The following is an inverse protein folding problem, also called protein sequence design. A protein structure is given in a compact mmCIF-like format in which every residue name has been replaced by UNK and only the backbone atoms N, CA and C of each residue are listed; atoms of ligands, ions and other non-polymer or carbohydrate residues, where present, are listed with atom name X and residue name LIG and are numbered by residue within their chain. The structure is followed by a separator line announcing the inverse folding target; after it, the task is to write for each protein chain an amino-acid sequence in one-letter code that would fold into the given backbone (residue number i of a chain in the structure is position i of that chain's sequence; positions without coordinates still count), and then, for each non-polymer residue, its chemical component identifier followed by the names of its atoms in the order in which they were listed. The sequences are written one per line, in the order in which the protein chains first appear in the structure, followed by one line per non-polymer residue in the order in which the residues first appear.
data_IF_809291739981
#
_entry.id   IF_809291739981
#
_cell.length_a   1.000
_cell.length_b   1.000
_cell.length_c   1.000
_cell.angle_alpha   90.00
_cell.angle_beta   90.00
_cell.angle_gamma   90.00
#
_symmetry.space_group_name_H-M   'P 1'
#
loop_
_entity.id
_entity.type
_entity.pdbx_description
1 polymer ?
#
# COMPACT_ATOMS: atom_id res chain seq x y z
N UNK A 1 3.63 -10.98 0.09
CA UNK A 1 3.86 -9.73 -0.08
C UNK A 1 2.53 -9.17 -0.76
N UNK A 2 2.10 -9.80 -1.95
CA UNK A 2 1.08 -9.78 -2.42
C UNK A 2 -0.68 -9.53 -1.46
N UNK A 3 -0.37 -10.66 -0.73
CA UNK A 3 -1.46 -10.28 0.15
C UNK A 3 -1.57 -9.55 0.98
N UNK A 4 -0.19 -9.36 1.23
CA UNK A 4 -0.02 -8.32 2.66
C UNK A 4 -0.59 -6.97 1.91
N UNK A 5 -0.06 -6.45 0.81
CA UNK A 5 -0.47 -5.09 0.14
C UNK A 5 -2.16 -5.28 -0.03
N UNK A 6 -2.71 -6.19 -0.58
CA UNK A 6 -4.43 -6.12 -0.55
C UNK A 6 -5.27 -5.98 0.96
N UNK A 7 -4.32 -7.02 1.53
CA UNK A 7 -5.02 -6.68 3.14
C UNK A 7 -4.68 -5.42 3.89
N UNK A 8 -3.98 -4.65 3.44
CA UNK A 8 -3.15 -3.28 3.57
C UNK A 8 -4.03 -2.26 2.92
N UNK A 9 -4.55 -2.63 1.99
CA UNK A 9 -5.69 -1.71 1.29
C UNK A 9 -6.88 -1.96 2.08
N UNK A 10 -7.19 -3.10 2.08
CA UNK A 10 -8.24 -3.14 2.88
C UNK A 10 -8.55 -2.41 4.01
N UNK A 11 -7.11 -2.19 5.00
CA UNK A 11 -7.15 -1.82 6.39
C UNK A 11 -7.49 -0.61 5.83
N UNK A 12 -6.80 0.53 4.83
CA UNK A 12 -6.78 1.70 4.58
C UNK A 12 -8.36 1.93 4.45
N UNK A 13 -9.20 1.07 3.14
CA UNK A 13 -10.31 1.47 2.85
C UNK A 13 -11.27 1.32 4.25
N UNK A 14 -11.49 0.83 5.22
CA UNK A 14 -12.04 0.65 6.37
C UNK A 14 -11.74 1.54 7.14
N UNK A 15 -10.32 2.19 7.31
CA UNK A 15 -10.54 3.01 8.03
C UNK A 15 -10.72 4.68 7.58
N UNK A 16 -10.87 4.65 5.99
CA UNK A 16 -11.44 5.26 5.94
C UNK A 16 -13.30 5.95 5.47
N UNK A 17 -13.76 4.83 5.77
CA UNK A 17 -14.90 4.55 5.81
C UNK A 17 -15.43 3.88 4.62
N UNK A 18 -15.11 3.34 4.15
CA UNK A 18 -15.18 2.73 2.76
C UNK A 18 -14.85 3.49 1.40
N UNK A 19 -14.36 4.82 1.15
CA UNK A 19 -13.94 5.23 0.55
C UNK A 19 -12.36 4.84 -0.08
N UNK A 20 -12.64 4.46 -1.53
CA UNK A 20 -12.34 3.68 -2.58
C UNK A 20 -10.63 4.63 -3.67
N UNK A 21 -11.45 5.92 -3.56
CA UNK A 21 -10.33 6.97 -4.41
C UNK A 21 -9.34 7.71 -3.66
N UNK A 22 -8.34 6.68 -4.63
CA UNK A 22 -7.28 7.61 -3.26
C UNK A 22 -6.83 8.88 -4.05
N UNK A 23 -7.30 9.51 -4.69
CA UNK A 23 -7.67 11.18 -4.66
C UNK A 23 -8.02 11.79 -3.33
N UNK A 24 -9.03 11.20 -2.64
CA UNK A 24 -9.44 11.78 -1.30
C UNK A 24 -8.92 11.23 0.00
N UNK A 25 -7.45 10.58 -0.55
CA UNK A 25 -6.58 10.33 0.55
C UNK A 25 -5.94 11.13 0.75
N UNK A 26 -4.70 10.91 2.04
CA UNK A 26 -3.38 11.96 2.15
C UNK A 26 -3.42 12.00 3.42
N UNK A 27 -2.14 11.84 4.13
CA UNK A 27 -1.52 12.21 5.63
C UNK A 27 -2.07 10.65 6.06
N UNK A 28 -2.57 10.25 5.97
CA UNK A 28 -2.82 8.81 6.55
C UNK A 28 -1.54 8.47 8.00
N UNK A 29 -0.07 8.52 7.64
CA UNK A 29 0.43 7.96 7.90
C UNK A 29 0.22 8.36 9.92
N UNK A 30 -0.11 9.33 10.39
CA UNK A 30 -0.29 9.72 11.32
C UNK A 30 -1.52 9.28 12.15
N UNK A 31 -2.29 8.57 11.53
CA UNK A 31 -4.01 8.37 12.11
C UNK A 31 -3.47 6.73 12.08
N UNK A 32 -3.00 5.73 11.25
CA UNK A 32 -3.07 4.44 11.04
C UNK A 32 -1.32 3.92 10.63
N UNK A 33 -0.83 4.22 11.82
CA UNK A 33 0.78 3.86 12.26
C UNK A 33 0.87 2.41 11.38
N UNK A 34 0.15 1.54 12.11
CA UNK A 34 0.50 0.29 12.28
C UNK A 34 0.16 -0.90 10.64
N UNK A 35 -0.67 -0.10 9.95
CA UNK A 35 -1.30 -0.41 8.54
C UNK A 35 -0.23 0.68 7.23
N UNK A 36 0.28 1.51 8.32
CA UNK A 36 1.21 2.10 7.13
C UNK A 36 2.88 1.30 7.37
N UNK A 37 3.40 1.10 8.27
CA UNK A 37 4.71 -0.13 8.39
C UNK A 37 4.15 -0.86 8.50
N UNK A 38 3.34 -1.48 8.06
CA UNK A 38 3.16 -3.26 7.63
C UNK A 38 2.72 -2.98 5.71
N UNK A 39 1.60 -1.96 5.05
CA UNK A 39 2.18 -1.18 4.14
C UNK A 39 3.37 -1.30 3.36
N UNK A 40 4.27 -0.27 3.74
CA UNK A 40 5.85 0.16 3.63
C UNK A 40 6.74 -1.27 3.29
N UNK A 41 6.38 -2.13 4.32
CA UNK A 41 7.41 -3.60 4.08
C UNK A 41 6.68 -4.38 3.43
N UNK A 42 5.61 -4.45 2.82
CA UNK A 42 5.01 -5.05 1.53
C UNK A 42 5.94 -4.19 0.18
N UNK A 43 5.12 -2.81 0.21
CA UNK A 43 5.86 -2.04 -0.78
C UNK A 43 7.73 -2.40 -1.03
N UNK A 44 8.40 -2.57 0.07
CA UNK A 44 9.82 -2.49 -0.08
C UNK A 44 9.81 -3.98 -0.58
N UNK A 45 9.13 -5.30 -0.04
CA UNK A 45 9.66 -6.59 -0.85
C UNK A 45 9.20 -6.81 -1.74
N UNK A 46 7.62 -5.89 -2.84
CA UNK A 46 7.46 -6.01 -3.93
C UNK A 46 8.06 -5.50 -4.76
N UNK A 47 8.87 -4.02 -4.05
CA UNK A 47 9.23 -3.23 -4.82
C UNK A 47 11.25 -3.85 -5.24
N UNK A 48 11.33 -4.72 -4.47
CA UNK A 48 12.46 -5.53 -4.72
C UNK A 48 13.62 -5.15 -3.89
N UNK A 49 13.42 -3.87 -3.04
CA UNK A 49 14.71 -3.10 -2.08
C UNK A 49 15.55 -4.10 -1.33
N UNK A 50 17.10 -4.29 -1.84
CA UNK A 50 18.00 -4.87 -0.95
C UNK A 50 19.42 -4.22 -1.50
N UNK A 51 20.29 -4.66 -0.93
CA UNK A 51 22.15 -4.23 -0.74
C UNK A 51 22.57 -6.08 -1.43
N UNK A 52 23.10 -5.55 -2.48
CA UNK A 52 23.79 -6.94 -3.00
C UNK A 52 25.19 -7.66 -1.60
N UNK A 53 25.17 -8.51 -1.43
CA UNK A 53 25.98 -9.04 0.01
C UNK A 53 26.05 -8.73 1.19
N UNK A 54 24.54 -7.83 1.54
CA UNK A 54 24.26 -7.45 2.55
C UNK A 54 22.91 -7.99 2.97
N UNK A 55 21.92 -8.63 2.09
CA UNK A 55 20.64 -8.86 2.41
C UNK A 55 19.49 -8.17 1.66
N UNK A 56 18.38 -8.13 1.40
CA UNK A 56 17.23 -7.89 1.00
C UNK A 56 15.85 -8.28 1.42
N UNK A 57 14.95 -8.10 0.89
CA UNK A 57 13.46 -8.27 1.02
C UNK A 57 12.80 -9.19 0.07
N UNK A 58 12.02 -10.13 0.14
CA UNK A 58 11.63 -11.80 -0.43
C UNK A 58 11.59 -11.19 -1.83
N UNK A 59 11.64 -10.32 -2.44
CA UNK A 59 11.27 -9.68 -3.81
C UNK A 59 12.50 -9.15 -4.66
N UNK A 60 13.65 -8.91 -3.61
CA UNK A 60 14.82 -8.92 -4.18
C UNK A 60 15.35 -9.82 -4.74
N UNK A 61 15.77 -11.17 -3.95
CA UNK A 61 15.99 -12.23 -4.44
C UNK A 61 15.50 -12.95 -5.86
N UNK A 62 13.90 -12.88 -5.80
CA UNK A 62 13.45 -13.28 -7.10
C UNK A 62 13.38 -12.94 -7.86
N UNK A 63 12.57 -11.50 -7.94
CA UNK A 63 12.83 -10.62 -9.23
C UNK A 63 14.38 -11.22 -9.87
N UNK A 64 15.41 -11.01 -9.35
CA UNK A 64 16.82 -10.51 -9.45
C UNK A 64 17.55 -12.24 -10.02
N UNK A 65 16.62 -13.20 -9.74
CA UNK A 65 17.16 -14.67 -10.45
C UNK A 65 15.83 -14.62 -11.58
N UNK A 66 14.91 -13.67 -11.55
CA UNK A 66 14.28 -14.31 -12.93
C UNK A 66 14.64 -13.56 -13.83
N UNK A 67 15.07 -12.07 -13.79
CA UNK A 67 15.79 -11.26 -14.52
C UNK A 67 17.10 -11.73 -15.02
N UNK A 68 17.67 -12.46 -14.43
CA UNK A 68 19.19 -13.22 -14.25
C UNK A 68 19.18 -14.02 -15.35
N UNK A 69 17.85 -15.46 -14.87
CA UNK A 69 17.93 -16.21 -15.42
C UNK A 69 17.46 -15.97 -16.84
N UNK A 70 16.39 -15.03 -17.47
CA UNK A 70 15.99 -14.43 -18.49
C UNK A 70 16.97 -13.56 -19.39
N UNK A 71 18.12 -13.41 -18.86
CA UNK A 71 18.79 -12.75 -19.68
C UNK A 71 20.28 -13.85 -19.76
N UNK A 72 20.46 -14.60 -19.20
CA UNK A 72 21.34 -15.97 -19.42
C UNK A 72 21.07 -17.16 -20.07
N UNK A 73 19.62 -17.26 -20.24
CA UNK A 73 18.87 -17.89 -21.56
C UNK A 73 19.10 -18.07 -22.77
N UNK A 74 19.70 -19.17 -23.38
CA UNK A 74 19.89 -19.21 -24.97
C UNK A 74 18.97 -19.10 -25.83
N UNK A 75 17.37 -18.36 -25.69
CA UNK A 75 16.73 -18.34 -25.96
C UNK A 75 16.61 -17.57 -27.45
N UNK A 76 16.06 -17.27 -29.08
CA UNK A 76 16.28 -16.35 -29.83
C UNK A 76 15.42 -14.78 -29.07
N UNK A 77 14.55 -15.33 -27.95
CA UNK A 77 14.03 -14.15 -27.32
C UNK A 77 14.60 -13.87 -26.35
N UNK A 78 15.54 -14.40 -25.52
CA UNK A 78 16.15 -14.11 -24.38
C UNK A 78 16.05 -12.23 -23.81
N UNK A 79 16.43 -11.86 -25.23
CA UNK A 79 16.81 -9.96 -24.88
C UNK A 79 15.55 -9.48 -24.63
N UNK A 80 14.31 -10.08 -25.30
CA UNK A 80 13.07 -9.32 -25.43
C UNK A 80 12.64 -9.97 -23.73
N UNK A 81 12.45 -10.64 -23.64
CA UNK A 81 12.18 -11.44 -22.16
C UNK A 81 12.55 -10.92 -21.01
N UNK A 82 14.05 -10.14 -20.93
CA UNK A 82 15.35 -9.49 -19.93
C UNK A 82 14.18 -8.12 -20.74
N UNK A 83 14.27 -7.63 -21.25
CA UNK A 83 13.60 -6.24 -21.31
C UNK A 83 12.30 -5.43 -21.15
N UNK A 84 11.57 -7.01 -21.19
CA UNK A 84 10.30 -6.63 -20.66
C UNK A 84 9.91 -6.87 -19.37
N UNK A 85 10.99 -7.98 -18.51
CA UNK A 85 10.87 -7.69 -16.80
C UNK A 85 11.58 -6.75 -16.15
N UNK A 86 12.46 -6.18 -16.80
CA UNK A 86 13.20 -4.87 -16.28
C UNK A 86 11.79 -3.90 -16.18
N UNK A 87 11.48 -3.92 -17.91
CA UNK A 87 10.51 -2.53 -17.57
C UNK A 87 9.55 -3.11 -16.76
N UNK A 88 9.14 -4.13 -16.23
CA UNK A 88 7.81 -4.76 -15.45
C UNK A 88 8.57 -4.25 -14.31
N UNK A 89 9.09 -4.39 -14.25
CA UNK A 89 9.57 -3.98 -12.45
C UNK A 89 9.79 -2.91 -12.37
N UNK A 90 10.04 -1.85 -13.27
CA UNK A 90 10.41 -0.17 -13.03
C UNK A 90 9.21 0.25 -12.88
N UNK A 91 7.65 -0.17 -13.88
CA UNK A 91 6.45 0.20 -13.97
C UNK A 91 5.85 -0.52 -11.96
N UNK A 92 6.52 -1.49 -11.78
CA UNK A 92 5.76 -2.11 -10.68
C UNK A 92 6.38 -1.23 -9.35
N UNK A 93 7.50 -0.63 -9.39
CA UNK A 93 8.14 0.16 -8.96
C UNK A 93 7.83 1.16 -8.37
N UNK A 94 7.42 1.79 -10.08
CA UNK A 94 6.47 3.41 -9.99
C UNK A 94 5.40 3.13 -9.51
N UNK A 95 4.31 2.54 -9.61
CA UNK A 95 3.28 2.59 -9.26
C UNK A 95 2.77 2.06 -7.55
N UNK A 96 3.64 1.07 -7.38
CA UNK A 96 3.16 1.02 -5.66
C UNK A 96 4.25 2.38 -4.64
N UNK A 97 5.06 2.64 -5.20
CA UNK A 97 5.78 3.96 -4.49
C UNK A 97 4.26 5.48 -5.14
N UNK A 98 4.17 5.13 -5.80
CA UNK A 98 3.06 6.62 -6.29
C UNK A 98 1.74 6.25 -5.08
N UNK A 99 1.53 4.31 -5.03
CA UNK A 99 -0.22 4.35 -4.24
C UNK A 99 0.59 4.75 -2.39
N UNK A 100 1.52 4.21 -2.34
CA UNK A 100 2.31 5.01 -0.96
C UNK A 100 2.16 6.36 -0.39
N UNK A 101 2.82 7.03 -1.40
CA UNK A 101 3.13 8.77 -1.25
C UNK A 101 1.26 9.85 -1.42
N UNK A 102 0.45 8.92 -2.16
CA UNK A 102 -0.88 9.38 -2.30
C UNK A 102 -1.48 9.15 -1.04
N UNK A 103 -1.45 7.87 -0.43
CA UNK A 103 -2.00 7.38 0.72
C UNK A 103 -1.83 8.24 1.96
N UNK A 104 -0.41 8.00 1.94
CA UNK A 104 0.02 8.11 3.66
C UNK A 104 0.86 9.20 3.81
N UNK A 105 1.03 10.15 2.54
CA UNK A 105 1.90 11.24 2.44
C UNK A 105 1.09 12.49 2.19
N UNK A 106 1.75 14.13 2.44
CA UNK A 106 1.02 15.26 1.55
C UNK A 106 -0.25 15.24 2.71
N UNK A 107 -1.00 16.20 1.99
CA UNK A 107 -1.71 16.90 2.69
C UNK A 107 -3.59 16.14 2.66
N UNK A 108 -4.47 16.14 3.74
CA UNK A 108 -4.99 15.55 3.74
C UNK A 108 -6.23 15.89 2.66
N UNK A 109 -6.72 14.90 2.38
CA UNK A 109 -7.78 15.91 1.09
C UNK A 109 -9.64 15.20 1.06
N UNK A 110 -10.07 14.57 2.50
CA UNK A 110 -10.76 13.89 2.86
C UNK A 110 -12.01 14.87 2.92
N UNK A 111 -12.21 16.11 2.99
CA UNK A 111 -13.37 16.89 2.75
C UNK A 111 -14.08 16.37 1.47
N UNK A 112 -13.31 16.48 0.63
CA UNK A 112 -14.08 16.14 -0.44
C UNK A 112 -14.49 15.08 -1.36
N UNK A 113 -14.89 14.01 -0.04
CA UNK A 113 -15.25 12.55 -0.06
C UNK A 113 -16.39 12.85 -0.30
N UNK A 114 -17.46 12.39 -0.63
CA UNK A 114 -19.02 12.12 -0.20
C UNK A 114 -19.20 11.04 1.15
N UNK A 115 -18.33 9.93 0.57
CA UNK A 115 -18.54 8.81 1.89
C UNK A 115 -18.03 9.53 3.24
N UNK A 116 -16.62 10.57 3.29
CA UNK A 116 -16.10 10.71 4.76
C UNK A 116 -17.23 12.26 5.12
N UNK A 117 -18.28 12.62 4.08
CA UNK A 117 -19.18 13.68 4.55
C UNK A 117 -20.20 13.34 5.20
N UNK A 118 -20.86 12.11 4.09
CA UNK A 118 -21.94 11.33 4.86
C UNK A 118 -21.84 10.20 6.28
N UNK A 119 -20.23 10.18 6.65
CA UNK A 119 -19.81 9.51 8.02
C UNK A 119 -19.65 10.70 9.01
N UNK A 120 -19.45 12.04 8.60
CA UNK A 120 -19.31 13.09 9.70
C UNK A 120 -21.22 13.43 9.89
N UNK A 121 -22.37 13.37 9.08
CA UNK A 121 -22.91 14.07 9.49
C UNK A 121 -24.18 13.43 9.55
N UNK A 122 -24.11 12.14 8.95
CA UNK A 122 -24.53 10.84 9.83
C UNK A 122 -24.68 10.94 11.51
N UNK A 123 -23.78 10.50 12.12
CA UNK A 123 -24.44 11.08 13.17
C UNK A 123 -25.05 11.68 14.52
N UNK A 124 -25.04 13.02 12.80
CA UNK A 124 -25.71 14.21 13.87
C UNK A 124 -27.63 13.84 13.71
N UNK A 125 -28.35 12.93 13.30
CA UNK A 125 -29.32 12.70 13.32
C UNK A 125 -30.23 11.62 14.64
N UNK A 126 -29.78 12.13 16.08
CA UNK A 126 -31.17 11.95 17.37
C UNK A 126 -30.96 13.21 17.86
N UNK A 127 -31.60 13.94 17.42
CA UNK A 127 -32.14 15.18 17.64
C UNK A 127 -33.41 15.86 16.56
N UNK A 128 -35.20 15.34 17.26
CA UNK A 128 -35.78 15.88 16.68
C UNK A 128 -36.23 17.63 17.14
N UNK A 129 -35.50 18.36 16.50
CA UNK A 129 -36.85 19.69 16.62
C UNK A 129 -35.77 21.01 15.96
N UNK A 130 -37.02 21.43 15.01
CA UNK A 130 -37.48 22.70 14.37
C UNK A 130 -36.42 23.28 14.03
N UNK A 131 -36.19 24.09 12.58
CA UNK A 131 -37.14 25.18 11.90
C UNK A 131 -36.07 25.71 10.74
N UNK A 132 -37.22 25.94 9.77
CA UNK A 132 -37.30 26.48 8.53
C UNK A 132 -35.93 27.59 8.30
N UNK A 133 -34.85 27.68 7.33
CA UNK A 133 -33.66 28.52 7.03
C UNK A 133 -33.46 27.90 5.50
N UNK A 134 -34.18 28.47 4.53
CA UNK A 134 -33.68 28.60 3.45
C UNK A 134 -32.51 29.43 2.89
N UNK A 135 -31.15 28.59 2.94
CA UNK A 135 -30.30 29.26 2.08
C UNK A 135 -29.08 28.73 1.25
N UNK A 136 -29.55 28.23 0.22
CA UNK A 136 -28.56 27.98 -1.25
C UNK A 136 -27.48 28.92 -0.92
N UNK A 137 -26.42 28.63 0.02
CA UNK A 137 -25.01 28.33 -0.36
C UNK A 137 -24.43 27.42 -1.16
N UNK A 138 -23.83 27.47 -2.68
CA UNK A 138 -23.29 26.54 -3.05
C UNK A 138 -21.82 27.14 -2.71
N UNK A 139 -21.53 26.62 -1.70
CA UNK A 139 -20.09 26.64 -1.32
C UNK A 139 -19.03 25.70 -1.97
N UNK A 140 -18.34 25.95 -2.77
CA UNK A 140 -17.44 24.85 -3.00
C UNK A 140 -16.94 24.24 -2.29
N UNK A 141 -17.21 22.73 -2.67
CA UNK A 141 -16.70 21.84 -1.29
C UNK A 141 -15.01 22.14 -1.06
N UNK A 142 -14.69 22.00 -0.24
CA UNK A 142 -13.52 22.42 0.49
C UNK A 142 -12.07 21.51 -0.60
N UNK A 143 -11.56 21.33 -1.30
CA UNK A 143 -10.78 20.69 -2.23
C UNK A 143 -9.83 19.67 -0.86
N UNK A 144 -9.34 20.55 -0.12
CA UNK A 144 -8.27 20.39 0.64
C UNK A 144 -8.85 20.08 1.90
N UNK A 145 -8.45 19.41 3.27
CA UNK A 145 -9.43 19.52 4.96
C UNK A 145 -9.71 18.14 4.94
N UNK A 146 -9.47 18.02 6.51
CA UNK A 146 -10.43 16.40 7.02
C UNK A 146 -11.69 16.11 7.19
N UNK A 147 -12.62 17.62 7.16
CA UNK A 147 -14.02 17.46 7.53
C UNK A 147 -14.39 17.33 9.36
N UNK A 148 -13.45 17.20 9.73
CA UNK A 148 -13.92 17.01 11.13
C UNK A 148 -13.32 15.29 11.57
N UNK A 149 -12.96 14.78 9.95
CA UNK A 149 -12.99 12.66 10.49
C UNK A 149 -11.81 12.41 10.75
N UNK A 150 -11.82 11.44 11.71
CA UNK A 150 -10.88 10.98 12.46
C UNK A 150 -10.58 9.32 11.76
N UNK A 151 -9.87 8.97 11.09
CA UNK A 151 -9.37 7.29 10.57
C UNK A 151 -8.75 7.17 12.07
N UNK A 152 -9.37 5.88 12.08
CA UNK A 152 -8.98 4.92 13.46
C UNK A 152 -7.91 3.73 12.72
N UNK A 153 -7.16 3.16 13.17
CA UNK A 153 -7.07 1.82 12.65
C UNK A 153 -7.45 1.00 12.90
N UNK A 154 -7.35 -0.21 11.95
CA UNK A 154 -8.29 -1.42 12.26
C UNK A 154 -8.51 -2.40 12.96
N UNK A 155 -9.61 -3.16 13.10
CA UNK A 155 -9.84 -4.02 14.26
C UNK A 155 -8.12 -4.63 14.65
N UNK A 156 -8.18 -5.81 15.36
CA UNK A 156 -6.83 -6.73 15.66
C UNK A 156 -7.36 -7.89 15.05
N UNK A 157 -8.74 -7.81 14.37
CA UNK A 157 -8.63 -9.40 13.13
C UNK A 157 -7.74 -8.78 12.26
N UNK A 158 -7.91 -7.64 11.28
CA UNK A 158 -7.42 -7.05 10.62
C UNK A 158 -5.95 -7.01 10.68
N UNK A 159 -5.52 -6.43 11.76
CA UNK A 159 -4.09 -6.02 12.62
C UNK A 159 -3.14 -7.33 12.02
N UNK A 160 -3.98 -8.47 13.13
CA UNK A 160 -2.77 -9.68 13.36
C UNK A 160 -2.13 -10.15 12.31
N UNK A 161 -3.26 -10.88 11.15
CA UNK A 161 -2.74 -11.21 9.76
C UNK A 161 -1.73 -10.20 9.08
N UNK A 162 -1.81 -9.05 9.02
CA UNK A 162 -1.14 -8.23 9.01
C UNK A 162 -0.03 -7.90 8.63
N UNK A 163 0.62 -7.73 10.49
CA UNK A 163 1.37 -8.15 11.09
C UNK A 163 2.10 -9.51 11.21
N UNK A 164 1.69 -10.29 10.77
CA UNK A 164 2.16 -12.02 10.12
C UNK A 164 2.91 -11.62 8.86
N UNK A 165 1.88 -11.06 8.16
CA UNK A 165 2.86 -11.25 6.60
C UNK A 165 3.86 -10.04 6.35
N UNK A 166 3.67 -9.02 7.06
CA UNK A 166 4.45 -8.42 6.92
C UNK A 166 6.04 -8.83 8.06
N UNK A 167 5.67 -9.48 8.65
CA UNK A 167 6.86 -10.17 9.22
C UNK A 167 7.57 -11.13 7.84
N UNK A 168 6.73 -12.04 7.25
CA UNK A 168 7.07 -12.84 6.65
C UNK A 168 7.65 -12.21 5.23
N UNK A 169 7.42 -11.38 4.73
CA UNK A 169 8.04 -10.36 3.37
C UNK A 169 9.37 -10.08 3.89
N UNK A 170 9.45 -9.25 5.45
CA UNK A 170 11.12 -9.13 5.92
C UNK A 170 12.23 -10.07 6.07
N UNK A 171 11.45 -11.09 6.37
CA UNK A 171 12.39 -12.07 6.95
C UNK A 171 12.21 -13.57 5.77
N UNK A 172 11.38 -13.75 4.94
CA UNK A 172 10.92 -14.54 4.06
C UNK A 172 12.38 -14.82 2.87
N UNK A 173 13.01 -13.82 2.81
CA UNK A 173 14.26 -13.83 1.65
C UNK A 173 15.41 -14.52 1.81
N UNK A 174 16.16 -13.90 3.32
CA UNK A 174 17.32 -14.53 3.43
C UNK A 174 17.71 -16.51 3.83
N UNK A 175 16.16 -16.82 4.37
CA UNK A 175 16.40 -18.18 4.40
C UNK A 175 16.38 -18.80 3.50
N UNK A 176 15.75 -18.28 2.54
CA UNK A 176 15.76 -19.50 1.26
C UNK A 176 16.98 -19.12 -0.18
N UNK A 177 17.61 -17.87 0.00
CA UNK A 177 18.60 -17.55 -0.36
C UNK A 177 19.66 -18.56 -0.36
N UNK A 178 20.34 -18.36 1.43
CA UNK A 178 20.98 -19.55 1.89
C UNK A 178 21.08 -21.03 1.66
N UNK A 179 19.79 -21.58 1.49
CA UNK A 179 19.29 -22.39 1.10
C UNK A 179 19.88 -22.84 0.04
N UNK A 180 19.50 -21.96 -0.98
CA UNK A 180 19.85 -22.20 -2.19
C UNK A 180 21.32 -21.94 -2.97
N UNK A 181 22.06 -21.21 -1.70
CA UNK A 181 23.45 -21.16 -2.44
C UNK A 181 24.26 -21.82 -1.72
N UNK A 182 24.14 -23.63 -0.54
CA UNK A 182 24.01 -24.73 0.04
C UNK A 182 24.08 -25.60 -0.64
N UNK A 183 23.27 -25.30 -1.85
CA UNK A 183 22.78 -26.43 -3.13
C UNK A 183 23.38 -26.80 -4.12
N UNK A 184 23.54 -24.73 -4.41
CA UNK A 184 24.26 -24.72 -5.26
C UNK A 184 25.88 -24.78 -5.33
N UNK A 185 26.62 -24.77 -3.99
CA UNK A 185 27.92 -25.23 -3.54
C UNK A 185 28.03 -26.94 -3.55
N UNK A 186 27.40 -27.80 -3.79
CA UNK A 186 27.85 -29.26 -3.93
C UNK A 186 27.44 -29.55 -5.22
N UNK A 187 27.28 -29.10 -6.37
CA UNK A 187 27.62 -29.24 -7.89
C UNK A 187 29.08 -28.77 -8.58
#
# INVERSE_FOLDING_TARGET
FKALLFLGAGSVIHAMHHEQDMRYYGGLRKHIPLTFWAMMAGTLAITGVGIVGVGGFAGFYSKDAIIEAAFASHSTFHMYAFGIGVLAALLTSFYSWRLMFLTFFGKARWAASEHIQHAVHGDHHDHPDEEHGDSSHSTAKPVTGTAGYHPHESPWSMLVPLGVLSLGALVGGEPAAHHLLHLGARE
#
